data_IF_791006657940
#
_entry.id   IF_791006657940
#
_cell.length_a   1.000
_cell.length_b   1.000
_cell.length_c   1.000
_cell.angle_alpha   90.00
_cell.angle_beta   90.00
_cell.angle_gamma   90.00
#
_symmetry.space_group_name_H-M   'P 1'
#
loop_
_entity.id
_entity.type
_entity.pdbx_description
1 polymer ?
#
# COMPACT_ATOMS: atom_id res chain seq x y z
N UNK A 1 -11.47 -0.63 -19.89
CA UNK A 1 -10.93 0.82 -20.17
C UNK A 1 -10.98 1.75 -19.12
N UNK A 2 -10.58 3.07 -19.41
CA UNK A 2 -10.47 4.18 -18.26
C UNK A 2 -11.10 5.15 -19.31
N UNK A 3 -12.47 5.90 -18.24
CA UNK A 3 -13.32 6.67 -18.76
C UNK A 3 -13.22 7.88 -17.84
N UNK A 4 -13.03 9.23 -18.50
CA UNK A 4 -12.62 10.13 -17.70
C UNK A 4 -13.83 10.98 -17.04
N UNK A 5 -13.98 10.98 -16.23
CA UNK A 5 -15.10 12.01 -15.52
C UNK A 5 -15.02 13.20 -14.56
N UNK A 6 -15.60 14.70 -15.04
CA UNK A 6 -15.43 15.42 -14.00
C UNK A 6 -16.18 15.40 -12.76
N UNK A 7 -16.44 15.86 -11.65
CA UNK A 7 -17.14 15.88 -10.46
C UNK A 7 -16.93 17.16 -9.72
N UNK A 8 -17.94 17.56 -9.09
CA UNK A 8 -17.73 18.78 -8.25
C UNK A 8 -17.39 18.25 -6.76
N UNK A 9 -17.19 19.12 -6.30
CA UNK A 9 -16.59 19.17 -4.83
C UNK A 9 -17.31 18.33 -4.19
N UNK A 10 -18.72 18.59 -3.30
CA UNK A 10 -19.40 17.52 -3.20
C UNK A 10 -19.94 16.29 -3.44
N UNK A 11 -19.94 15.47 -5.11
CA UNK A 11 -19.94 14.08 -4.86
C UNK A 11 -18.57 13.76 -5.03
N UNK A 12 -17.22 14.53 -5.18
CA UNK A 12 -16.19 14.41 -5.14
C UNK A 12 -15.61 13.23 -3.64
N UNK A 13 -16.25 13.91 -2.92
CA UNK A 13 -15.67 14.38 -1.39
C UNK A 13 -16.32 12.74 -0.69
N UNK A 14 -17.50 12.80 -1.03
CA UNK A 14 -18.69 11.44 -0.83
C UNK A 14 -18.11 10.25 -1.77
N UNK A 15 -17.57 10.45 -2.79
CA UNK A 15 -17.52 8.97 -3.00
C UNK A 15 -15.49 8.73 -2.94
N UNK A 16 -14.64 9.95 -1.82
CA UNK A 16 -13.79 9.52 -1.34
C UNK A 16 -13.89 8.57 -0.32
N UNK A 17 -15.23 9.27 -0.13
CA UNK A 17 -15.10 8.58 1.84
C UNK A 17 -16.44 7.28 1.68
N UNK A 18 -16.82 6.65 0.37
CA UNK A 18 -17.09 5.67 0.33
C UNK A 18 -18.60 5.93 0.77
N UNK A 19 -19.22 7.11 0.75
CA UNK A 19 -20.47 7.38 1.14
C UNK A 19 -21.65 7.24 0.05
N UNK A 20 -21.17 7.95 -1.29
CA UNK A 20 -21.49 8.08 -2.31
C UNK A 20 -20.91 6.49 -3.51
N UNK A 21 -22.01 5.68 -3.64
CA UNK A 21 -21.32 4.37 -4.49
C UNK A 21 -22.45 4.14 -5.95
N UNK A 22 -22.87 5.01 -6.22
CA UNK A 22 -23.95 5.16 -7.32
C UNK A 22 -23.69 6.90 -7.48
N UNK A 23 -22.84 6.83 -9.19
CA UNK A 23 -22.77 8.06 -9.91
C UNK A 23 -24.09 7.97 -10.81
N UNK A 24 -24.45 9.40 -10.76
CA UNK A 24 -26.06 9.72 -11.47
C UNK A 24 -25.32 10.51 -13.06
N UNK A 25 -25.59 10.10 -13.94
CA UNK A 25 -25.32 11.10 -15.32
C UNK A 25 -26.81 10.53 -16.81
N UNK A 26 -26.64 11.11 -17.39
CA UNK A 26 -27.09 10.93 -18.39
C UNK A 26 -26.85 9.70 -19.41
N UNK A 27 -27.52 8.90 -19.76
CA UNK A 27 -27.07 7.99 -20.77
C UNK A 27 -27.04 7.92 -22.08
N UNK A 28 -26.16 8.95 -22.60
CA UNK A 28 -25.50 9.68 -23.65
C UNK A 28 -24.42 8.65 -24.02
N UNK A 29 -23.90 9.22 -25.41
CA UNK A 29 -23.35 8.46 -26.12
C UNK A 29 -21.69 8.26 -25.92
N UNK A 30 -21.31 9.04 -24.88
CA UNK A 30 -19.89 8.67 -24.56
C UNK A 30 -20.63 7.44 -23.28
N UNK A 31 -21.92 7.78 -22.17
CA UNK A 31 -21.41 7.27 -20.57
C UNK A 31 -22.01 5.56 -21.41
N UNK A 32 -23.22 5.24 -22.92
CA UNK A 32 -23.02 3.92 -23.58
C UNK A 32 -21.90 3.12 -23.51
N UNK A 33 -20.66 3.95 -23.81
CA UNK A 33 -19.55 2.86 -23.75
C UNK A 33 -18.89 2.31 -22.61
N UNK A 34 -19.34 2.65 -21.39
CA UNK A 34 -18.94 2.37 -20.21
C UNK A 34 -19.32 0.57 -20.15
N UNK A 35 -18.72 0.23 -19.70
CA UNK A 35 -19.28 -1.13 -19.36
C UNK A 35 -18.75 -1.83 -17.89
N UNK A 36 -19.54 -2.83 -17.03
CA UNK A 36 -18.68 -3.05 -16.35
C UNK A 36 -17.47 -4.00 -15.80
N UNK A 37 -16.80 -3.52 -15.35
CA UNK A 37 -15.39 -3.92 -15.27
C UNK A 37 -14.53 -2.71 -15.54
N UNK A 38 -15.18 -1.80 -16.32
CA UNK A 38 -14.26 -1.02 -16.81
C UNK A 38 -13.64 0.29 -15.19
N UNK A 39 -13.09 1.11 -15.85
CA UNK A 39 -12.15 2.20 -14.84
C UNK A 39 -12.90 3.41 -14.76
N UNK A 40 -12.93 3.75 -14.18
CA UNK A 40 -13.68 5.68 -14.05
C UNK A 40 -12.67 6.63 -13.27
N UNK A 41 -11.58 6.98 -14.29
CA UNK A 41 -10.86 8.26 -13.13
C UNK A 41 -11.67 9.21 -13.25
N UNK A 42 -12.10 9.84 -11.96
CA UNK A 42 -12.44 11.09 -11.40
C UNK A 42 -11.78 11.86 -11.08
N UNK A 43 -12.03 13.35 -11.59
CA UNK A 43 -11.29 14.24 -11.63
C UNK A 43 -12.00 15.45 -10.93
N UNK A 44 -11.30 16.20 -10.01
CA UNK A 44 -11.99 17.28 -9.00
C UNK A 44 -12.30 18.89 -10.08
N UNK A 45 -13.41 18.93 -10.04
CA UNK A 45 -13.51 20.11 -11.29
C UNK A 45 -13.10 21.06 -11.03
N UNK A 46 -12.86 21.76 -9.96
CA UNK A 46 -11.67 23.15 -9.46
C UNK A 46 -9.96 22.80 -9.05
N UNK A 47 -9.75 21.51 -8.57
CA UNK A 47 -8.49 21.53 -8.50
C UNK A 47 -7.85 19.63 -9.49
N UNK A 48 -7.77 19.96 -10.56
CA UNK A 48 -7.29 18.73 -11.82
C UNK A 48 -6.19 18.22 -10.97
N UNK A 49 -5.35 18.14 -9.94
CA UNK A 49 -4.20 17.43 -9.46
C UNK A 49 -4.95 16.62 -8.65
N UNK A 50 -6.27 16.33 -8.03
CA UNK A 50 -6.78 15.57 -7.47
C UNK A 50 -7.91 14.40 -7.83
N UNK A 51 -7.38 13.32 -8.33
CA UNK A 51 -7.98 12.40 -8.70
C UNK A 51 -8.55 11.16 -7.70
N UNK A 52 -9.86 10.12 -8.20
CA UNK A 52 -9.81 9.09 -7.70
C UNK A 52 -10.61 8.08 -8.86
N UNK A 53 -9.72 6.68 -8.75
CA UNK A 53 -9.92 5.69 -9.61
C UNK A 53 -10.66 5.07 -8.58
N UNK A 54 -11.83 4.74 -9.66
CA UNK A 54 -12.75 3.50 -9.19
C UNK A 54 -13.40 2.34 -10.61
N UNK A 55 -14.22 0.97 -10.00
CA UNK A 55 -14.30 0.33 -10.99
C UNK A 55 -15.37 0.22 -11.37
N UNK A 56 -16.68 0.01 -12.57
CA UNK A 56 -17.58 0.04 -12.39
C UNK A 56 -17.96 -1.60 -12.23
N UNK A 57 -18.99 -1.63 -11.30
CA UNK A 57 -19.77 -2.89 -10.83
C UNK A 57 -20.86 -3.34 -11.26
N UNK A 58 -21.95 -1.76 -11.82
CA UNK A 58 -22.95 -2.71 -11.99
C UNK A 58 -23.49 -0.98 -12.95
N UNK A 59 -24.70 -1.29 -13.78
CA UNK A 59 -24.96 -0.22 -14.89
C UNK A 59 -26.87 -0.20 -14.61
N UNK A 60 -26.83 0.91 -14.02
CA UNK A 60 -28.62 0.78 -13.69
C UNK A 60 -29.38 1.95 -14.53
N UNK A 61 -29.72 1.30 -16.36
CA UNK A 61 -30.65 2.76 -17.24
C UNK A 61 -31.60 2.73 -16.60
N UNK A 62 -32.05 3.59 -16.65
CA UNK A 62 -33.80 4.20 -16.53
C UNK A 62 -34.06 5.37 -17.70
N UNK A 63 -35.45 5.42 -18.17
CA UNK A 63 -35.73 6.27 -19.30
C UNK A 63 -35.67 7.67 -17.98
N UNK A 64 -36.04 8.11 -17.15
CA UNK A 64 -35.86 9.54 -16.03
C UNK A 64 -35.54 9.32 -15.29
N UNK A 65 -35.39 10.36 -14.75
CA UNK A 65 -34.93 10.57 -13.50
C UNK A 65 -35.91 9.83 -12.14
N UNK A 66 -37.30 10.47 -12.74
CA UNK A 66 -38.01 9.70 -12.00
C UNK A 66 -38.04 8.21 -11.24
N UNK A 67 -37.75 7.48 -12.33
CA UNK A 67 -37.75 6.13 -12.63
C UNK A 67 -36.47 5.81 -11.36
N UNK A 68 -35.42 6.05 -11.71
CA UNK A 68 -33.95 5.69 -11.04
C UNK A 68 -34.20 6.34 -9.36
N UNK A 69 -35.08 7.30 -9.24
CA UNK A 69 -34.69 7.92 -7.75
C UNK A 69 -36.08 6.88 -7.25
N UNK A 70 -37.18 6.27 -7.82
CA UNK A 70 -37.76 5.65 -7.24
C UNK A 70 -37.49 4.05 -7.25
N UNK A 71 -36.12 4.00 -7.86
CA UNK A 71 -35.42 2.25 -7.92
C UNK A 71 -34.21 2.40 -7.38
N UNK A 72 -33.26 3.22 -7.27
CA UNK A 72 -32.16 3.25 -6.80
C UNK A 72 -32.09 3.91 -5.23
N UNK A 73 -31.23 3.10 -4.58
CA UNK A 73 -31.03 3.50 -2.79
C UNK A 73 -30.41 5.09 -2.75
N UNK A 74 -30.77 5.91 -2.86
CA UNK A 74 -30.78 7.48 -2.69
C UNK A 74 -29.67 7.82 -1.97
N UNK A 75 -29.23 7.13 -0.86
CA UNK A 75 -28.13 7.29 0.06
C UNK A 75 -26.82 6.92 -0.91
N UNK A 76 -26.43 5.87 -1.49
CA UNK A 76 -25.63 5.40 -2.90
C UNK A 76 -25.64 6.83 -3.63
N UNK A 77 -26.23 7.19 -4.18
CA UNK A 77 -26.38 8.02 -4.97
C UNK A 77 -25.61 9.59 -4.24
N UNK A 78 -25.99 9.96 -2.87
CA UNK A 78 -24.99 10.82 -2.61
C UNK A 78 -26.23 11.93 -1.42
N UNK A 79 -26.92 11.11 -1.41
CA UNK A 79 -27.94 11.69 -0.41
C UNK A 79 -27.93 11.88 1.19
N UNK A 80 -28.09 12.27 2.36
CA UNK A 80 -27.95 11.94 3.28
C UNK A 80 -28.82 11.81 4.00
N UNK A 81 -29.41 11.07 5.31
CA UNK A 81 -30.31 10.80 5.86
C UNK A 81 -31.27 12.20 6.09
N UNK A 82 -30.51 13.26 6.08
CA UNK A 82 -31.29 14.53 6.41
C UNK A 82 -31.83 15.20 5.28
N UNK A 83 -31.53 14.82 3.95
CA UNK A 83 -31.90 15.30 3.00
C UNK A 83 -32.70 14.12 2.16
N UNK A 84 -32.41 13.09 2.37
CA UNK A 84 -33.07 11.92 1.39
C UNK A 84 -35.06 11.88 1.50
N UNK A 85 -35.38 12.98 2.79
CA UNK A 85 -37.08 12.82 2.75
C UNK A 85 -37.31 14.12 1.48
N UNK A 86 -36.60 14.82 1.72
CA UNK A 86 -36.88 16.32 0.48
C UNK A 86 -36.18 15.99 -1.19
N UNK A 87 -35.53 15.19 -1.20
CA UNK A 87 -34.58 14.29 -2.47
C UNK A 87 -35.83 14.25 -4.00
N UNK A 88 -35.99 14.89 -4.95
CA UNK A 88 -36.71 15.45 -5.65
C UNK A 88 -35.61 15.44 -7.05
N UNK A 89 -36.66 14.10 -8.01
CA UNK A 89 -36.11 14.42 -9.82
C UNK A 89 -35.71 15.13 -10.15
N UNK A 90 -36.42 16.66 -9.99
CA UNK A 90 -36.09 17.94 -10.38
C UNK A 90 -34.63 18.29 -9.81
N UNK A 91 -33.88 17.58 -8.82
CA UNK A 91 -32.67 17.96 -8.51
C UNK A 91 -31.89 18.44 -9.47
N UNK A 92 -31.99 16.95 -10.64
CA UNK A 92 -30.69 16.96 -11.71
C UNK A 92 -31.25 18.30 -12.65
N UNK A 93 -32.67 18.56 -12.56
CA UNK A 93 -32.71 19.70 -13.65
C UNK A 93 -31.89 20.76 -13.81
N UNK A 94 -30.85 20.99 -12.23
CA UNK A 94 -29.55 22.05 -12.12
C UNK A 94 -28.49 21.05 -13.20
N UNK A 95 -28.57 20.10 -13.17
CA UNK A 95 -26.95 19.73 -14.47
C UNK A 95 -27.75 19.24 -15.67
N UNK A 96 -29.07 19.01 -16.16
CA UNK A 96 -29.34 18.51 -17.24
C UNK A 96 -31.12 18.88 -17.40
N UNK A 97 -30.59 19.32 -18.56
CA UNK A 97 -32.35 19.84 -19.25
C UNK A 97 -33.59 18.73 -19.81
N UNK A 98 -34.70 18.76 -19.56
CA UNK A 98 -35.66 18.19 -19.88
C UNK A 98 -35.53 17.08 -21.48
N UNK A 99 -35.21 18.14 -22.44
CA UNK A 99 -34.96 17.99 -23.36
C UNK A 99 -33.49 16.22 -23.68
N UNK A 100 -32.78 16.74 -22.58
CA UNK A 100 -31.59 15.85 -22.39
C UNK A 100 -31.57 14.43 -21.97
N UNK A 101 -32.82 14.78 -20.99
CA UNK A 101 -33.25 13.50 -20.18
C UNK A 101 -33.74 12.61 -21.18
N UNK A 102 -34.84 13.57 -21.68
CA UNK A 102 -36.18 12.47 -22.68
C UNK A 102 -34.97 11.83 -23.88
N UNK A 103 -34.40 12.60 -24.56
CA UNK A 103 -33.22 12.29 -25.46
C UNK A 103 -32.18 10.82 -25.17
N UNK A 104 -32.10 10.86 -23.90
CA UNK A 104 -30.56 9.74 -23.62
C UNK A 104 -31.08 8.92 -22.56
N UNK A 105 -32.09 9.27 -21.69
CA UNK A 105 -32.16 8.52 -20.82
C UNK A 105 -31.64 8.90 -19.66
N UNK A 106 -30.94 7.70 -18.37
CA UNK A 106 -30.50 8.17 -17.57
C UNK A 106 -29.67 6.67 -16.92
N UNK A 107 -28.40 7.10 -16.18
CA UNK A 107 -28.06 6.16 -15.95
C UNK A 107 -27.35 6.43 -14.14
N UNK A 108 -27.79 5.17 -13.07
CA UNK A 108 -26.75 5.12 -11.96
C UNK A 108 -25.58 4.21 -11.84
N UNK A 109 -24.29 4.85 -12.30
CA UNK A 109 -23.31 3.98 -12.26
C UNK A 109 -22.39 3.27 -11.10
N UNK A 110 -23.00 2.44 -10.81
CA UNK A 110 -22.11 1.58 -9.50
C UNK A 110 -20.67 1.51 -9.53
N UNK A 111 -20.17 2.20 -8.46
CA UNK A 111 -19.10 2.20 -8.58
C UNK A 111 -18.22 1.36 -7.45
N UNK A 112 -16.74 1.04 -7.09
CA UNK A 112 -16.12 0.34 -6.19
C UNK A 112 -14.79 1.13 -6.43
N UNK A 113 -14.53 2.17 -5.35
CA UNK A 113 -13.41 2.78 -5.50
C UNK A 113 -12.03 1.86 -5.14
N UNK A 114 -11.29 2.42 -6.06
CA UNK A 114 -9.87 1.51 -6.01
C UNK A 114 -8.92 2.39 -5.70
N UNK A 115 -8.29 1.05 -4.33
CA UNK A 115 -6.87 1.95 -3.47
C UNK A 115 -6.21 1.29 -4.04
N UNK A 116 -4.98 1.65 -5.02
CA UNK A 116 -4.09 1.00 -4.93
C UNK A 116 -3.24 0.92 -4.52
N UNK A 117 -2.93 0.24 -3.81
CA UNK A 117 -2.16 -0.05 -2.34
C UNK A 117 -0.75 -0.67 -2.32
N UNK A 118 0.41 -0.28 -2.24
CA UNK A 118 1.79 -0.85 -2.48
C UNK A 118 2.08 -0.95 -0.74
N UNK A 119 2.30 -2.32 -0.37
CA UNK A 119 2.87 -3.10 0.62
C UNK A 119 4.42 -3.15 0.68
N UNK A 120 5.23 -2.33 1.54
CA UNK A 120 6.37 -2.97 1.41
C UNK A 120 7.03 -3.25 2.89
N UNK A 121 8.17 -4.23 2.70
CA UNK A 121 8.82 -4.35 3.95
C UNK A 121 10.07 -2.61 3.66
N UNK A 122 10.72 -3.31 4.86
CA UNK A 122 11.10 -1.79 5.43
C UNK A 122 12.77 -1.55 4.70
N UNK A 123 13.50 -2.67 5.92
CA UNK A 123 14.96 -3.19 5.82
C UNK A 123 15.63 -4.29 4.72
N UNK A 124 16.14 -3.46 3.53
CA UNK A 124 16.40 -3.80 2.21
C UNK A 124 15.89 -3.60 1.22
N UNK A 125 14.38 -3.13 1.91
CA UNK A 125 13.84 -2.94 0.65
C UNK A 125 13.33 -1.19 0.16
N UNK A 126 12.32 -0.45 1.29
CA UNK A 126 13.08 0.95 0.83
C UNK A 126 14.03 1.58 1.55
N UNK A 127 14.67 1.14 2.32
CA UNK A 127 16.34 1.40 3.23
C UNK A 127 17.19 0.78 2.85
N UNK A 128 17.92 1.16 2.47
CA UNK A 128 19.48 0.41 2.91
C UNK A 128 19.57 0.33 4.15
N UNK A 129 19.29 -0.66 5.02
CA UNK A 129 19.99 -1.01 6.70
C UNK A 129 20.81 -1.69 7.02
N UNK A 130 21.13 -2.12 6.08
CA UNK A 130 22.67 -3.35 6.05
C UNK A 130 23.63 -2.80 6.95
N UNK A 131 24.36 -1.59 6.68
CA UNK A 131 25.41 -1.55 7.19
C UNK A 131 25.31 -0.31 8.88
N UNK A 132 23.86 -0.56 8.84
CA UNK A 132 23.54 0.06 10.56
C UNK A 132 23.33 -1.35 10.94
N UNK A 133 22.67 -1.99 10.23
CA UNK A 133 22.65 -3.40 11.41
C UNK A 133 23.82 -4.01 11.66
N UNK A 134 25.12 -3.96 10.39
CA UNK A 134 26.18 -4.85 10.76
C UNK A 134 27.02 -3.51 12.11
N UNK A 135 26.80 -2.65 12.03
CA UNK A 135 27.77 -1.58 13.00
C UNK A 135 26.85 -2.04 14.29
N UNK A 136 25.87 -2.11 14.47
CA UNK A 136 25.32 -2.07 15.75
C UNK A 136 25.58 -3.84 16.22
N UNK A 137 25.10 -4.30 15.67
CA UNK A 137 25.29 -5.94 15.15
C UNK A 137 27.35 -5.89 15.73
N UNK A 138 28.15 -5.53 15.61
CA UNK A 138 29.53 -5.64 15.75
C UNK A 138 29.51 -5.26 17.10
N UNK A 139 28.95 -4.07 17.09
CA UNK A 139 29.60 -3.26 18.56
C UNK A 139 28.77 -4.07 19.92
N UNK A 140 27.63 -4.95 19.06
CA UNK A 140 27.04 -5.80 20.03
C UNK A 140 27.73 -7.29 21.06
N UNK A 141 29.00 -7.80 19.44
CA UNK A 141 29.50 -8.34 19.53
C UNK A 141 31.32 -8.32 20.13
N UNK A 142 31.59 -6.59 20.51
CA UNK A 142 32.61 -6.03 20.95
C UNK A 142 32.71 -5.98 22.18
N UNK A 143 31.40 -5.90 22.39
CA UNK A 143 30.90 -5.31 24.20
C UNK A 143 31.03 -6.56 24.89
N UNK A 144 31.01 -7.90 24.37
CA UNK A 144 30.88 -9.20 24.58
C UNK A 144 32.30 -9.61 24.72
N UNK A 145 33.04 -9.02 23.77
CA UNK A 145 34.51 -9.91 23.61
C UNK A 145 34.54 -10.74 22.39
N UNK A 146 33.77 -10.70 21.53
CA UNK A 146 33.53 -11.54 20.17
C UNK A 146 33.78 -10.64 19.27
N UNK A 147 34.54 -11.78 18.25
CA UNK A 147 35.14 -10.67 16.85
C UNK A 147 33.75 -10.31 16.07
N UNK A 148 34.28 -9.38 15.61
CA UNK A 148 33.26 -8.58 14.67
C UNK A 148 33.01 -9.29 13.07
N UNK A 149 32.09 -9.30 12.71
CA UNK A 149 31.84 -10.39 11.38
C UNK A 149 31.51 -9.27 10.24
N UNK A 150 32.04 -10.00 9.15
CA UNK A 150 32.21 -8.92 7.49
C UNK A 150 30.72 -8.66 7.52
N UNK A 151 30.61 -7.03 7.38
CA UNK A 151 29.04 -6.44 7.21
C UNK A 151 28.50 -7.20 5.80
N UNK A 152 29.04 -7.80 4.72
CA UNK A 152 28.35 -8.49 3.57
C UNK A 152 27.36 -9.91 4.28
N UNK A 153 27.88 -10.61 5.46
CA UNK A 153 27.22 -11.59 6.19
C UNK A 153 25.94 -11.28 6.52
N UNK A 154 26.10 -9.77 7.07
CA UNK A 154 24.63 -9.57 7.85
C UNK A 154 23.47 -9.86 6.90
N UNK A 155 23.57 -9.37 5.78
CA UNK A 155 22.40 -9.54 4.88
C UNK A 155 21.73 -11.18 4.94
N UNK A 156 22.51 -12.18 5.12
CA UNK A 156 22.26 -13.23 5.26
C UNK A 156 21.19 -13.79 7.18
N UNK A 157 21.72 -12.96 7.78
CA UNK A 157 21.19 -12.44 8.59
C UNK A 157 19.50 -12.26 9.51
N UNK A 158 19.92 -11.28 8.71
CA UNK A 158 18.64 -10.22 8.36
C UNK A 158 17.41 -10.68 8.19
N UNK A 159 15.96 -10.05 7.97
CA UNK A 159 14.69 -10.30 7.67
C UNK A 159 13.87 -10.97 8.67
N UNK A 160 14.40 -11.71 9.36
CA UNK A 160 13.58 -12.27 10.77
C UNK A 160 13.93 -11.41 12.44
N UNK A 161 13.73 -10.57 12.43
CA UNK A 161 13.93 -9.55 13.40
C UNK A 161 14.95 -10.11 14.58
N UNK A 162 15.26 -8.95 15.10
CA UNK A 162 16.72 -8.51 15.88
C UNK A 162 17.03 -10.02 17.01
N UNK A 163 16.08 -10.84 17.32
CA UNK A 163 16.64 -11.93 17.74
C UNK A 163 16.38 -13.24 17.02
N UNK A 164 16.08 -13.17 16.35
CA UNK A 164 17.07 -14.16 14.99
C UNK A 164 18.11 -13.88 14.21
N UNK A 165 18.73 -12.40 13.88
CA UNK A 165 19.48 -12.03 13.87
C UNK A 165 20.80 -12.14 14.52
N UNK A 166 20.52 -11.92 15.94
CA UNK A 166 21.64 -12.16 16.92
C UNK A 166 22.04 -13.71 17.11
N UNK A 167 21.02 -14.42 17.18
CA UNK A 167 21.19 -15.85 17.15
C UNK A 167 22.05 -16.35 15.97
N UNK A 168 21.56 -15.69 14.60
CA UNK A 168 22.37 -16.23 13.61
C UNK A 168 23.62 -15.89 13.73
N UNK A 169 23.92 -14.61 13.86
CA UNK A 169 25.61 -13.89 14.36
C UNK A 169 26.59 -14.92 15.44
N UNK A 170 25.68 -15.49 16.25
CA UNK A 170 26.24 -16.04 17.71
C UNK A 170 26.76 -17.57 16.99
N UNK A 171 25.96 -18.20 16.39
CA UNK A 171 25.88 -19.24 15.58
C UNK A 171 27.00 -19.36 14.60
N UNK A 172 27.19 -18.47 14.13
CA UNK A 172 28.18 -17.91 12.86
C UNK A 172 29.79 -18.03 13.50
N UNK A 173 29.76 -17.12 14.91
CA UNK A 173 30.81 -17.27 15.63
C UNK A 173 31.10 -18.19 16.38
N UNK A 174 29.96 -19.63 16.22
CA UNK A 174 30.30 -20.73 16.92
C UNK A 174 30.14 -20.94 18.72
N UNK A 175 29.50 -19.46 19.04
CA UNK A 175 29.60 -19.11 20.37
C UNK A 175 28.27 -19.10 21.21
N UNK A 176 26.79 -19.46 20.19
CA UNK A 176 25.86 -19.38 20.56
C UNK A 176 25.46 -19.84 22.00
N UNK A 177 24.75 -19.54 22.93
CA UNK A 177 24.34 -19.70 24.30
C UNK A 177 23.10 -19.03 24.59
N UNK A 178 21.86 -19.18 25.15
CA UNK A 178 20.81 -18.71 25.64
C UNK A 178 21.13 -17.06 26.69
N UNK A 179 22.13 -17.68 27.40
CA UNK A 179 22.69 -16.30 28.09
C UNK A 179 23.60 -15.95 27.49
N UNK A 180 24.18 -15.75 26.53
CA UNK A 180 24.77 -14.97 25.72
C UNK A 180 24.10 -13.97 24.73
N UNK A 181 23.11 -14.83 24.16
CA UNK A 181 22.03 -14.54 23.53
C UNK A 181 21.27 -13.19 23.73
N UNK A 182 20.75 -13.62 25.29
CA UNK A 182 19.50 -12.20 26.00
C UNK A 182 21.04 -11.26 26.02
N UNK A 183 22.13 -11.32 26.48
CA UNK A 183 22.84 -10.06 26.69
C UNK A 183 23.46 -9.39 25.68
N UNK A 184 23.62 -10.38 24.55
CA UNK A 184 23.74 -9.42 22.93
C UNK A 184 23.00 -8.78 22.57
N UNK A 185 21.72 -9.37 22.55
CA UNK A 185 20.16 -9.03 22.47
C UNK A 185 20.32 -7.68 22.92
N UNK A 186 20.56 -7.62 24.18
CA UNK A 186 20.09 -6.35 24.94
C UNK A 186 20.97 -5.45 24.47
N UNK A 187 22.10 -5.65 24.29
CA UNK A 187 23.40 -4.75 24.19
C UNK A 187 22.81 -3.81 22.84
N UNK A 188 22.17 -4.64 21.59
CA UNK A 188 22.08 -4.62 20.30
C UNK A 188 21.11 -3.39 20.19
N UNK A 189 20.13 -4.04 20.98
CA UNK A 189 18.93 -3.12 21.26
C UNK A 189 18.97 -1.51 21.73
N UNK A 190 19.92 -1.62 22.91
CA UNK A 190 20.08 -0.46 23.62
C UNK A 190 20.99 0.43 22.86
N UNK A 191 21.64 0.02 21.87
CA UNK A 191 22.23 0.73 21.13
C UNK A 191 21.76 1.60 20.21
N UNK A 192 21.24 0.40 19.22
CA UNK A 192 20.33 0.68 17.85
C UNK A 192 19.41 1.18 18.20
N UNK A 193 18.65 1.36 19.22
CA UNK A 193 17.48 2.15 20.12
C UNK A 193 17.80 3.33 19.93
N UNK A 194 18.99 4.28 20.13
CA UNK A 194 19.65 5.14 20.65
C UNK A 194 19.45 5.97 19.39
N UNK A 195 20.17 5.42 18.55
CA UNK A 195 20.23 6.02 16.77
C UNK A 195 20.00 5.52 15.88
N UNK A 196 18.51 4.94 15.59
CA UNK A 196 17.96 4.29 14.66
C UNK A 196 18.17 4.40 13.45
N UNK A 197 18.64 5.96 12.94
CA UNK A 197 18.93 6.67 12.04
C UNK A 197 20.05 6.06 11.03
N UNK A 198 21.53 5.76 12.02
CA UNK A 198 22.81 5.31 12.13
C UNK A 198 23.27 4.66 10.86
N UNK A 199 24.05 5.09 9.48
CA UNK A 199 24.69 4.31 8.42
C UNK A 199 23.30 3.88 7.94
N UNK A 200 21.65 4.29 7.93
CA UNK A 200 20.47 3.91 7.32
C UNK A 200 20.61 5.53 6.35
N UNK A 201 20.24 4.60 4.64
CA UNK A 201 19.33 5.59 3.56
C UNK A 201 18.94 5.00 2.75
N UNK A 202 18.16 6.19 1.84
CA UNK A 202 17.01 5.58 1.01
C UNK A 202 18.25 4.96 0.02
N UNK A 203 17.74 3.70 -0.80
CA UNK A 203 18.18 3.48 -1.78
C UNK A 203 18.23 3.72 -3.13
N UNK A 204 18.91 4.53 -4.65
CA UNK A 204 19.52 5.14 -5.03
C UNK A 204 18.48 5.25 -5.83
N UNK A 205 17.61 6.29 -6.39
CA UNK A 205 16.66 5.93 -7.41
C UNK A 205 15.02 6.05 -6.86
N UNK A 206 14.75 5.61 -5.84
CA UNK A 206 13.72 4.74 -4.76
C UNK A 206 12.49 5.87 -4.98
N UNK A 207 12.96 6.91 -4.32
CA UNK A 207 12.46 7.64 -3.83
C UNK A 207 11.55 8.56 -5.06
N UNK A 208 12.39 8.77 -5.50
CA UNK A 208 11.50 9.38 -7.34
C UNK A 208 10.27 7.83 -7.82
N UNK A 209 10.73 6.93 -7.80
CA UNK A 209 9.80 6.10 -8.15
C UNK A 209 8.66 6.21 -7.51
N UNK A 210 8.75 6.43 -6.21
CA UNK A 210 7.28 6.46 -5.02
C UNK A 210 6.91 7.56 -5.58
N UNK A 211 7.50 8.91 -5.67
CA UNK A 211 7.08 10.36 -6.08
C UNK A 211 6.11 10.05 -6.93
N UNK A 212 6.22 9.42 -7.88
CA UNK A 212 5.75 9.43 -9.37
C UNK A 212 4.33 8.40 -9.09
N UNK A 213 4.56 7.42 -8.48
CA UNK A 213 4.01 6.13 -7.86
C UNK A 213 2.00 7.35 -7.11
N UNK A 214 2.83 7.87 -6.42
CA UNK A 214 1.79 9.05 -5.45
C UNK A 214 1.37 9.75 -6.38
N UNK A 215 1.97 10.22 -7.46
CA UNK A 215 1.32 11.25 -8.31
C UNK A 215 0.34 11.14 -9.00
N UNK A 216 -0.10 9.21 -9.12
CA UNK A 216 -0.82 8.67 -9.92
C UNK A 216 -1.88 7.88 -8.85
N UNK A 217 -1.77 8.40 -7.55
CA UNK A 217 -2.96 8.18 -7.00
C UNK A 217 -2.61 6.85 -6.15
N UNK A 218 -1.29 5.80 -5.67
CA UNK A 218 -1.02 4.95 -5.24
C UNK A 218 -1.04 5.70 -3.78
N UNK A 219 -1.07 4.42 -2.81
CA UNK A 219 -1.01 4.31 -1.41
C UNK A 219 -0.14 3.60 -1.11
N UNK A 220 0.72 3.54 0.23
CA UNK A 220 2.12 3.07 0.58
C UNK A 220 1.96 2.65 2.16
N UNK A 221 2.58 1.53 2.29
CA UNK A 221 2.17 1.01 3.61
C UNK A 221 3.42 0.32 3.99
N UNK A 222 4.39 0.57 4.94
CA UNK A 222 5.41 -0.07 5.48
C UNK A 222 4.85 -1.70 6.16
N UNK A 223 5.07 -2.71 6.08
CA UNK A 223 4.92 -3.79 7.02
C UNK A 223 6.44 -4.65 7.27
N UNK A 224 6.68 -4.20 8.64
CA UNK A 224 8.00 -5.46 9.11
C UNK A 224 8.42 -5.59 9.83
N UNK A 225 9.05 -6.71 9.98
CA UNK A 225 9.69 -7.49 11.55
C UNK A 225 10.45 -6.57 12.44
N UNK A 226 10.91 -5.52 11.91
CA UNK A 226 11.36 -4.49 12.49
C UNK A 226 10.61 -4.13 14.04
N UNK A 227 11.10 -3.74 15.13
CA UNK A 227 10.57 -3.03 16.25
C UNK A 227 9.43 -1.61 16.13
N UNK A 228 8.68 -1.67 16.40
CA UNK A 228 7.37 -0.89 15.25
C UNK A 228 7.74 0.94 15.54
N UNK A 229 8.73 0.70 17.03
CA UNK A 229 8.66 2.21 17.44
C UNK A 229 10.31 2.36 16.02
N UNK A 230 11.53 1.92 15.90
CA UNK A 230 11.99 1.57 15.10
C UNK A 230 11.94 1.90 13.39
N UNK A 231 10.91 0.74 13.06
CA UNK A 231 10.20 0.97 11.93
C UNK A 231 9.85 2.42 11.83
N UNK A 232 8.64 2.72 12.32
CA UNK A 232 8.10 4.08 12.24
C UNK A 232 9.39 5.78 12.90
N UNK A 233 10.14 4.97 13.49
CA UNK A 233 11.42 6.41 13.43
C UNK A 233 11.95 6.86 12.13
N UNK A 234 12.74 5.71 12.05
CA UNK A 234 13.56 5.71 10.80
C UNK A 234 12.86 5.84 9.52
N UNK A 235 11.83 5.21 8.87
CA UNK A 235 10.68 5.99 8.03
C UNK A 235 10.70 7.17 8.16
N UNK A 236 9.90 7.81 9.08
CA UNK A 236 9.52 9.14 8.75
C UNK A 236 10.67 10.35 8.92
N UNK A 237 11.82 9.35 9.46
CA UNK A 237 13.17 10.86 9.44
C UNK A 237 13.92 10.48 8.21
N UNK A 238 13.86 9.65 7.49
CA UNK A 238 14.15 9.74 6.16
C UNK A 238 13.47 9.93 4.90
N UNK A 239 12.06 9.15 4.63
CA UNK A 239 11.00 10.11 4.02
C UNK A 239 10.08 11.67 4.43
N UNK A 240 9.84 11.78 5.37
CA UNK A 240 9.32 12.93 6.21
C UNK A 240 7.69 11.53 6.55
N UNK A 241 7.02 12.74 7.76
CA UNK A 241 6.53 12.17 8.52
C UNK A 241 5.01 12.04 7.51
N UNK A 242 4.34 11.01 6.91
CA UNK A 242 3.19 11.13 6.84
C UNK A 242 3.30 10.78 5.28
N UNK A 243 4.77 10.24 4.80
CA UNK A 243 5.16 9.91 3.34
C UNK A 243 4.43 8.54 3.16
N UNK A 244 4.72 7.53 4.32
CA UNK A 244 3.97 6.15 4.16
C UNK A 244 2.28 6.37 5.10
N UNK A 245 1.17 5.77 4.12
CA UNK A 245 -0.21 6.20 4.74
C UNK A 245 -0.21 5.09 6.34
N UNK A 246 0.41 4.20 6.38
CA UNK A 246 0.98 3.91 7.89
C UNK A 246 2.37 2.83 7.63
N UNK A 247 2.80 2.77 8.79
CA UNK A 247 4.06 1.87 9.11
C UNK A 247 3.81 0.87 9.94
N UNK A 248 3.75 -0.21 9.87
CA UNK A 248 3.49 -1.53 11.06
C UNK A 248 5.14 -1.95 11.06
N UNK A 249 5.17 -2.01 12.49
CA UNK A 249 6.64 -3.03 12.66
C UNK A 249 5.94 -4.08 13.51
N UNK A 250 7.23 -4.81 14.23
CA UNK A 250 7.15 -5.85 15.51
C UNK A 250 6.61 -4.65 16.59
N UNK A 251 5.28 -5.33 17.60
CA UNK A 251 4.86 -5.12 18.93
C UNK A 251 4.78 -6.52 19.67
N UNK A 252 4.85 -6.59 21.03
CA UNK A 252 4.53 -7.22 21.74
C UNK A 252 3.92 -7.92 21.52
N UNK A 253 3.76 -9.76 21.27
CA UNK A 253 2.70 -10.28 21.50
C UNK A 253 2.15 -10.65 19.60
N UNK A 254 1.86 -9.65 18.97
CA UNK A 254 2.13 -9.43 17.67
C UNK A 254 2.42 -11.06 16.92
N UNK A 255 1.99 -11.24 15.84
CA UNK A 255 2.77 -12.09 14.93
C UNK A 255 3.47 -11.67 14.11
N UNK A 256 4.60 -12.78 13.99
CA UNK A 256 5.38 -12.12 12.56
C UNK A 256 5.63 -12.64 11.57
N UNK A 257 5.95 -11.09 10.11
CA UNK A 257 5.88 -12.32 8.98
C UNK A 257 6.84 -13.46 9.05
N UNK A 258 6.40 -14.23 8.54
CA UNK A 258 5.25 -14.92 7.52
C UNK A 258 4.06 -14.46 7.49
N UNK A 259 3.40 -14.58 8.82
CA UNK A 259 2.24 -13.99 9.08
C UNK A 259 1.30 -12.82 8.62
N UNK A 260 0.67 -13.35 8.17
CA UNK A 260 -0.11 -11.84 6.89
C UNK A 260 -0.92 -11.24 7.91
N UNK A 261 -1.22 -11.62 9.06
CA UNK A 261 -2.15 -10.23 9.74
C UNK A 261 -2.58 -9.18 9.37
N UNK A 262 -0.83 -8.81 9.83
CA UNK A 262 -0.85 -7.11 9.99
C UNK A 262 -0.94 -6.52 8.11
N UNK A 263 -0.69 -7.14 7.03
CA UNK A 263 -1.45 -6.88 5.79
C UNK A 263 -2.75 -7.33 5.55
N UNK A 264 -3.37 -8.50 5.71
CA UNK A 264 -4.82 -8.31 5.87
C UNK A 264 -5.42 -6.75 6.62
N UNK A 265 -5.06 -6.63 7.99
CA UNK A 265 -5.38 -5.62 8.34
C UNK A 265 -5.37 -4.42 7.94
N UNK A 266 -4.45 -3.89 7.62
CA UNK A 266 -3.72 -2.56 6.54
C UNK A 266 -4.93 -2.54 5.76
N UNK A 267 -5.12 -3.23 4.75
CA UNK A 267 -5.82 -3.69 3.43
C UNK A 267 -7.32 -3.30 4.31
N UNK A 268 -7.23 -3.99 4.78
CA UNK A 268 -9.26 -3.88 5.33
C UNK A 268 -9.45 -2.54 6.12
N UNK A 269 -8.75 -1.82 6.36
CA UNK A 269 -8.54 -0.20 7.04
C UNK A 269 -8.90 0.62 5.97
N UNK A 270 -7.83 0.36 4.82
CA UNK A 270 -7.66 1.12 3.55
C UNK A 270 -8.84 0.85 2.63
N UNK A 271 -9.76 -0.04 3.21
CA UNK A 271 -10.98 -0.60 2.41
C UNK A 271 -9.99 -1.07 0.21
N UNK A 272 -9.02 -1.50 0.81
CA UNK A 272 -7.80 -2.04 -0.41
C UNK A 272 -8.84 -3.41 -1.14
N UNK A 273 -8.80 -3.71 -1.91
CA UNK A 273 -8.83 -5.41 -2.33
C UNK A 273 -7.24 -5.81 -2.63
N UNK A 274 -7.09 -7.10 -2.45
CA UNK A 274 -5.64 -8.00 -3.06
C UNK A 274 -5.52 -7.64 -4.61
N UNK A 275 -6.69 -7.79 -5.27
CA UNK A 275 -6.49 -7.30 -7.12
C UNK A 275 -5.67 -5.51 -7.02
N UNK A 276 -5.76 -4.68 -6.58
CA UNK A 276 -5.48 -4.11 -6.28
C UNK A 276 -4.10 -3.47 -5.72
N UNK A 277 -3.76 -4.68 -4.79
CA UNK A 277 -2.31 -4.24 -3.89
C UNK A 277 -1.87 -4.97 -4.67
N UNK A 278 -0.17 -4.22 -4.28
CA UNK A 278 0.85 -5.35 -4.41
C UNK A 278 1.41 -4.98 -2.87
N UNK A 279 2.44 -6.52 -2.84
CA UNK A 279 2.86 -6.28 -1.88
C UNK A 279 4.96 -6.83 -2.32
N UNK A 280 5.68 -5.75 -1.79
CA UNK A 280 7.09 -5.88 -2.03
C UNK A 280 8.23 -5.78 -1.00
N UNK A 281 8.69 -6.83 -1.59
CA UNK A 281 10.16 -7.07 -0.33
C UNK A 281 11.45 -7.87 -0.67
N UNK A 282 12.39 -7.96 0.23
CA UNK A 282 13.61 -8.61 -0.67
C UNK A 282 13.94 -10.01 -0.24
N UNK A 283 13.52 -10.55 1.04
CA UNK A 283 13.36 -11.85 1.17
C UNK A 283 12.50 -12.78 1.30
N UNK A 284 12.58 -14.26 1.70
CA UNK A 284 11.87 -15.24 1.50
C UNK A 284 10.78 -15.04 2.32
N UNK A 285 10.79 -14.28 3.78
CA UNK A 285 9.87 -14.00 4.61
C UNK A 285 8.50 -12.92 4.07
N UNK A 286 9.57 -12.11 3.00
CA UNK A 286 8.39 -11.12 2.25
C UNK A 286 7.66 -11.48 1.07
N UNK A 287 8.37 -12.78 0.55
CA UNK A 287 7.43 -13.40 -0.41
C UNK A 287 6.47 -14.79 -0.03
N UNK A 288 6.73 -15.11 1.26
CA UNK A 288 5.89 -15.80 1.65
C UNK A 288 4.54 -14.93 2.30
N UNK A 289 4.91 -13.94 2.88
CA UNK A 289 3.79 -12.88 3.34
C UNK A 289 2.91 -12.37 2.58
N UNK A 290 3.76 -11.90 1.02
CA UNK A 290 2.70 -11.30 0.07
C UNK A 290 2.01 -12.77 -0.25
N UNK A 291 2.34 -13.99 -0.64
CA UNK A 291 1.30 -15.32 -0.96
C UNK A 291 0.41 -15.63 0.37
N UNK A 292 0.83 -15.39 1.64
CA UNK A 292 -0.07 -15.89 2.34
C UNK A 292 -1.64 -15.12 2.73
N UNK A 293 -1.09 -13.82 2.12
CA UNK A 293 -2.19 -12.88 2.34
C UNK A 293 -2.56 -12.75 0.31
N UNK A 294 -2.43 -13.81 0.13
CA UNK A 294 -3.40 -13.72 -1.58
C UNK A 294 -2.63 -12.44 -2.67
N UNK A 295 -1.09 -11.96 -2.44
CA UNK A 295 -0.84 -11.29 -2.89
C UNK A 295 -0.10 -11.17 -4.30
N UNK A 296 -0.02 -10.02 -5.25
CA UNK A 296 0.55 -10.17 -6.20
C UNK A 296 1.89 -9.64 -5.50
N UNK A 297 3.27 -10.38 -5.83
CA UNK A 297 4.18 -10.12 -5.07
C UNK A 297 5.75 -10.36 -5.78
N UNK A 298 6.46 -8.68 -5.71
CA UNK A 298 7.26 -8.34 -6.19
C UNK A 298 8.63 -8.98 -5.15
N UNK A 299 9.70 -9.28 -5.80
CA UNK A 299 10.99 -9.51 -5.47
C UNK A 299 11.98 -8.53 -5.67
N UNK A 300 12.83 -7.68 -4.85
CA UNK A 300 13.69 -6.75 -5.29
C UNK A 300 15.07 -7.13 -5.41
N UNK A 301 16.05 -6.91 -6.09
CA UNK A 301 17.76 -7.30 -6.34
C UNK A 301 18.48 -6.15 -5.27
N UNK A 302 18.21 -5.31 -4.99
CA UNK A 302 18.88 -4.45 -4.33
C UNK A 302 18.87 -4.15 -2.65
N UNK A 303 17.79 -5.60 -2.47
CA UNK A 303 17.77 -5.81 -0.86
C UNK A 303 19.15 -7.45 -0.41
N UNK A 304 18.41 -8.38 0.07
CA UNK A 304 19.63 -9.18 0.82
C UNK A 304 19.40 -10.16 0.49
N UNK A 305 18.47 -10.83 -0.43
CA UNK A 305 18.38 -12.04 -1.18
C UNK A 305 18.79 -12.29 -3.06
N UNK A 306 19.21 -13.07 -3.09
CA UNK A 306 19.08 -13.28 -4.67
C UNK A 306 17.56 -13.61 -5.40
N UNK A 307 17.88 -12.83 -6.68
CA UNK A 307 16.38 -13.48 -7.85
C UNK A 307 15.94 -14.93 -7.41
N UNK A 308 17.08 -15.72 -7.29
CA UNK A 308 16.73 -17.63 -7.25
C UNK A 308 15.99 -17.53 -5.80
N UNK A 309 16.46 -17.10 -5.16
CA UNK A 309 16.09 -17.51 -3.76
C UNK A 309 14.08 -16.65 -3.79
N UNK A 310 14.24 -15.35 -4.11
CA UNK A 310 12.78 -14.91 -4.36
C UNK A 310 11.53 -15.55 -4.95
N UNK A 311 12.49 -16.16 -6.54
CA UNK A 311 11.73 -16.41 -7.50
C UNK A 311 11.04 -18.14 -6.63
N UNK A 312 12.42 -18.97 -6.03
CA UNK A 312 11.43 -20.01 -5.49
C UNK A 312 10.81 -19.56 -4.15
N UNK A 313 10.73 -19.00 -3.39
CA UNK A 313 9.86 -18.44 -2.40
C UNK A 313 8.24 -17.65 -2.87
N UNK A 314 8.10 -17.55 -4.11
CA UNK A 314 7.18 -17.45 -4.69
C UNK A 314 6.62 -16.03 -4.89
N UNK A 315 7.73 -15.13 -5.79
CA UNK A 315 7.84 -13.78 -6.47
C UNK A 315 7.21 -14.55 -7.56
N UNK A 316 6.10 -13.20 -7.85
CA UNK A 316 5.26 -13.03 -9.31
C UNK A 316 6.10 -12.91 -10.23
N UNK A 317 7.21 -11.48 -9.56
CA UNK A 317 8.03 -10.84 -10.54
C UNK A 317 9.36 -10.12 -9.82
N UNK A 318 10.27 -9.68 -10.36
CA UNK A 318 11.42 -9.76 -10.07
C UNK A 318 11.86 -8.44 -10.56
N UNK A 319 12.00 -7.44 -9.40
CA UNK A 319 12.79 -5.91 -9.77
C UNK A 319 14.06 -5.92 -9.20
N UNK A 320 15.16 -5.11 -10.47
CA UNK A 320 16.43 -4.92 -10.53
C UNK A 320 16.80 -3.68 -10.29
N UNK A 321 15.87 -2.84 -10.35
CA UNK A 321 16.02 -1.66 -10.24
C UNK A 321 14.67 -0.77 -9.54
N UNK A 322 15.01 0.10 -9.34
CA UNK A 322 13.44 0.90 -8.88
C UNK A 322 12.47 1.21 -9.99
N UNK A 323 13.04 1.61 -11.32
CA UNK A 323 12.48 1.92 -12.68
C UNK A 323 11.33 0.77 -12.78
N UNK A 324 12.32 -0.71 -13.07
CA UNK A 324 11.35 -1.86 -13.37
C UNK A 324 10.25 -2.31 -11.92
N UNK A 325 10.62 -1.83 -10.78
CA UNK A 325 9.70 -1.87 -9.79
C UNK A 325 8.29 -1.21 -10.14
N UNK A 326 8.55 0.15 -10.80
CA UNK A 326 7.59 1.04 -11.32
C UNK A 326 6.88 0.65 -12.25
N UNK A 327 7.63 -0.32 -13.11
CA UNK A 327 6.99 -0.53 -14.89
C UNK A 327 6.19 -1.61 -14.09
N UNK A 328 6.58 -2.73 -13.18
CA UNK A 328 5.92 -3.57 -12.62
C UNK A 328 4.48 -2.95 -12.08
N UNK A 329 4.77 -2.19 -10.78
CA UNK A 329 3.22 -2.10 -10.22
C UNK A 329 2.38 -1.14 -11.18
N UNK A 330 2.47 -0.39 -12.15
CA UNK A 330 1.68 0.04 -13.05
C UNK A 330 1.09 -0.74 -14.10
N UNK A 331 1.89 -2.34 -14.51
CA UNK A 331 1.33 -2.97 -15.27
C UNK A 331 0.16 -3.31 -14.54
N UNK A 332 0.42 -3.95 -13.37
CA UNK A 332 0.18 -4.95 -12.36
C UNK A 332 -1.48 -4.44 -11.65
N UNK A 333 -1.42 -3.03 -11.58
CA UNK A 333 -2.54 -2.36 -10.35
C UNK A 333 -2.92 -1.00 -10.86
#
# INVERSE_FOLDING_TARGET
>A
MTHLMKLHAAPFENIARGIKTIELRLYDEKRRTVKVGDEIEFTHSKDATRTLHARVVALHVFPSFTELYQSLPLLKCGYTESDIATADPSDMDLYYTKEQQQKYGVVGIEIQLLTKLCIFDLDGTVLDTAPSIAHFGNLALEKHGIEPIDEKEYKYFAGDGAKILIKRMLNYRGCYSDALHSSVFKAYNEMYNADVTCKTVIFDGLLDVLDRLKVKGYRFVIVSNKPDFAAKTVANSLYGEGYFDCVIGQKEGSALKPDPHEVLAVMQDLGAHAADCVYIGDTDTDMLTGKNANLYTVGVLWGFRSGEELEKFGADAIAATPEELYEIITHQI
#
